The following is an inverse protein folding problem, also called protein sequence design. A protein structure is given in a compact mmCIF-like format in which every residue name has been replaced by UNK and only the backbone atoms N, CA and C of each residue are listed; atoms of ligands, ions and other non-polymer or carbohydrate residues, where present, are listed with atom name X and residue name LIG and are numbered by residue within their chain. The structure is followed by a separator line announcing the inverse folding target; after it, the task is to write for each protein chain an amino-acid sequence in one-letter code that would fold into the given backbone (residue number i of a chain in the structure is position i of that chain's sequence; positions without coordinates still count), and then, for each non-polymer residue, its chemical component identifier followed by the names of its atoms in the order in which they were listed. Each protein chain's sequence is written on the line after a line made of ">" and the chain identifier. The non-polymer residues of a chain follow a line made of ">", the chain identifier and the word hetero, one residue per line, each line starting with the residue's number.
data_IF_363476060048
#
_entry.id   IF_363476060048
#
_cell.length_a   1.000
_cell.length_b   1.000
_cell.length_c   1.000
_cell.angle_alpha   90.00
_cell.angle_beta   90.00
_cell.angle_gamma   90.00
#
_symmetry.space_group_name_H-M   'P 1'
#
loop_
_entity.id
_entity.type
_entity.pdbx_description
1 polymer ?
#
# COMPACT_ATOMS: atom_id res chain seq x y z
N UNK A 1 -5.73 21.50 -3.11
CA UNK A 1 -5.07 20.80 -2.16
C UNK A 1 -3.85 19.66 -2.75
N UNK A 2 -2.71 20.00 -2.05
CA UNK A 2 -1.05 19.64 -2.37
C UNK A 2 -1.41 18.62 -2.01
N UNK A 3 0.36 17.60 -1.73
CA UNK A 3 0.65 16.44 -0.97
C UNK A 3 1.06 16.55 0.26
N UNK A 4 1.45 17.83 0.44
CA UNK A 4 1.41 18.39 1.34
C UNK A 4 0.58 18.47 2.76
N UNK A 5 -0.27 18.67 2.38
CA UNK A 5 -2.31 19.20 3.21
C UNK A 5 -2.28 17.78 2.86
N UNK A 6 -2.53 16.61 2.10
CA UNK A 6 -2.75 15.62 2.18
C UNK A 6 -1.84 14.66 3.43
N UNK A 7 -0.54 14.98 3.45
CA UNK A 7 0.06 13.97 4.52
C UNK A 7 -0.46 14.42 5.67
N UNK A 8 -0.82 16.10 5.88
CA UNK A 8 -1.17 16.53 7.37
C UNK A 8 -2.53 16.18 7.53
N UNK A 9 -3.14 15.37 6.96
CA UNK A 9 -4.50 15.09 7.20
C UNK A 9 -4.41 14.02 7.77
N UNK A 10 -3.75 12.67 6.92
CA UNK A 10 -3.20 11.47 6.79
C UNK A 10 -2.89 11.43 8.66
N UNK A 11 -2.03 12.04 8.76
CA UNK A 11 -1.11 12.62 10.43
C UNK A 11 -2.55 12.47 10.96
N UNK A 12 -3.38 13.62 10.91
CA UNK A 12 -4.54 13.90 12.07
C UNK A 12 -5.46 13.03 12.21
N UNK A 13 -5.82 11.92 11.31
CA UNK A 13 -6.34 11.09 11.28
C UNK A 13 -6.49 9.96 12.59
N UNK A 14 -4.58 9.88 12.83
CA UNK A 14 -4.46 9.49 14.80
C UNK A 14 -4.99 9.83 15.90
N UNK A 15 -4.96 11.10 15.57
CA UNK A 15 -5.08 11.97 16.24
C UNK A 15 -6.95 12.23 16.57
N UNK A 16 -7.57 12.30 15.64
CA UNK A 16 -9.04 11.91 15.54
C UNK A 16 -9.69 10.84 15.86
N UNK A 17 -8.61 9.22 15.65
CA UNK A 17 -9.01 8.49 16.32
C UNK A 17 -8.85 8.34 17.92
N UNK A 18 -7.75 8.52 18.27
CA UNK A 18 -7.56 8.46 19.70
C UNK A 18 -8.56 9.47 20.14
N UNK A 19 -9.42 10.55 19.39
CA UNK A 19 -10.59 11.25 20.48
C UNK A 19 -11.78 10.34 20.60
N UNK A 20 -12.03 9.21 19.87
CA UNK A 20 -13.47 8.44 19.57
C UNK A 20 -12.75 7.37 19.89
N UNK A 21 -12.64 6.54 20.95
CA UNK A 21 -12.76 5.28 22.06
C UNK A 21 -14.30 4.60 21.60
N UNK A 22 -15.14 5.25 20.34
CA UNK A 22 -15.74 4.41 19.98
C UNK A 22 -16.00 2.92 19.26
N UNK A 23 -17.02 2.31 19.12
CA UNK A 23 -17.18 0.77 18.41
C UNK A 23 -16.46 0.73 17.39
N UNK A 24 -16.05 -0.28 17.04
CA UNK A 24 -15.00 -0.82 15.89
C UNK A 24 -15.53 -0.57 14.43
N UNK A 25 -16.73 -0.33 14.07
CA UNK A 25 -17.76 -0.76 12.88
C UNK A 25 -17.79 1.13 12.18
N UNK A 26 -17.53 1.90 12.85
CA UNK A 26 -17.64 3.27 12.76
C UNK A 26 -16.16 3.88 11.81
N UNK A 27 -15.03 2.98 11.81
CA UNK A 27 -13.36 3.43 11.29
C UNK A 27 -13.93 3.93 9.91
N UNK A 28 -14.65 3.54 9.17
CA UNK A 28 -14.99 3.44 7.45
C UNK A 28 -15.37 5.03 7.08
N UNK A 29 -15.97 5.38 8.25
CA UNK A 29 -16.23 6.92 7.99
C UNK A 29 -15.36 7.91 7.72
N UNK A 30 -13.89 7.62 8.81
CA UNK A 30 -13.11 8.53 8.81
C UNK A 30 -12.16 8.89 7.90
N UNK A 31 -11.58 7.75 7.04
CA UNK A 31 -11.59 7.45 5.90
C UNK A 31 -11.62 8.34 4.40
N UNK A 32 -13.19 8.39 4.62
CA UNK A 32 -14.05 8.36 3.20
C UNK A 32 -13.63 9.79 2.97
N UNK A 33 -13.61 10.61 3.39
CA UNK A 33 -13.14 11.84 2.50
C UNK A 33 -11.77 11.93 2.34
N UNK A 34 -10.79 11.14 2.47
CA UNK A 34 -9.04 11.02 2.75
C UNK A 34 -9.02 10.40 0.86
N UNK A 35 -9.62 8.74 0.68
CA UNK A 35 -9.64 8.29 -0.07
C UNK A 35 -9.71 8.91 -1.71
N UNK A 36 -10.54 9.48 -2.09
CA UNK A 36 -10.90 10.36 -3.29
C UNK A 36 -9.93 11.58 -3.29
N UNK A 37 -9.53 11.93 -2.38
CA UNK A 37 -8.79 13.29 -2.36
C UNK A 37 -7.05 12.88 -2.73
N UNK A 38 -6.68 11.85 -2.29
CA UNK A 38 -5.20 10.83 -2.61
C UNK A 38 -6.05 9.91 -3.81
N UNK A 39 -7.03 9.74 -4.35
CA UNK A 39 -7.28 9.53 -6.18
C UNK A 39 -6.74 10.39 -6.84
N UNK A 40 -7.17 10.97 -6.50
CA UNK A 40 -7.41 12.98 -7.48
C UNK A 40 -6.03 13.07 -7.54
N UNK A 41 -5.57 13.37 -6.47
CA UNK A 41 -4.09 13.55 -6.32
C UNK A 41 -2.66 12.51 -7.25
N UNK A 42 -3.28 11.12 -7.57
CA UNK A 42 -2.95 10.15 -8.36
C UNK A 42 -2.94 10.04 -9.80
N UNK A 43 -4.36 10.86 -9.55
CA UNK A 43 -4.72 10.99 -11.37
C UNK A 43 -4.04 12.39 -11.69
N UNK A 44 -4.03 12.96 -10.87
CA UNK A 44 -2.94 14.70 -11.52
C UNK A 44 -1.73 14.27 -11.88
N UNK A 45 -1.47 13.09 -11.53
CA UNK A 45 0.02 12.72 -11.56
C UNK A 45 -0.05 11.57 -13.00
N UNK A 46 -0.98 11.59 -13.34
CA UNK A 46 -1.03 10.23 -14.43
C UNK A 46 -0.80 9.35 -14.27
N UNK A 47 -1.04 8.95 -13.05
CA UNK A 47 -0.72 7.14 -12.42
C UNK A 47 -1.76 6.33 -12.29
N UNK A 48 -1.94 5.14 -12.89
CA UNK A 48 -2.66 4.41 -12.90
C UNK A 48 -3.09 3.78 -11.50
N UNK A 49 -3.37 4.24 -10.83
CA UNK A 49 -2.98 4.17 -9.14
C UNK A 49 -4.40 4.44 -8.33
N UNK A 50 -4.64 3.56 -6.83
CA UNK A 50 -5.80 3.84 -6.38
C UNK A 50 -5.34 3.62 -4.89
N UNK A 51 -5.85 4.20 -4.23
CA UNK A 51 -5.31 4.10 -2.90
C UNK A 51 -6.45 3.17 -1.71
N UNK A 52 -6.06 3.26 -0.80
CA UNK A 52 -6.56 2.07 0.38
C UNK A 52 -6.05 2.96 1.76
N UNK A 53 -6.62 3.29 2.67
CA UNK A 53 -6.61 3.87 3.85
C UNK A 53 -7.49 2.96 4.84
N UNK A 54 -6.24 2.49 6.13
CA UNK A 54 -7.17 2.20 7.08
C UNK A 54 -6.16 2.35 8.22
N UNK A 55 -6.93 1.86 9.39
CA UNK A 55 -5.98 1.60 10.82
C UNK A 55 -5.74 0.22 10.56
N UNK A 56 -4.05 0.23 11.19
CA UNK A 56 -3.58 -1.30 11.56
C UNK A 56 -3.54 -1.57 12.99
N UNK A 57 -2.76 -2.60 13.21
CA UNK A 57 -2.29 -3.12 14.82
C UNK A 57 -2.41 -1.39 15.86
N UNK A 58 -3.04 -1.79 16.69
CA UNK A 58 -3.44 -0.40 17.88
C UNK A 58 -3.34 0.70 17.42
N UNK A 59 -4.28 0.69 15.77
CA UNK A 59 -5.63 1.64 15.86
C UNK A 59 -4.16 2.82 14.90
N UNK A 60 -3.33 2.30 14.06
CA UNK A 60 -2.55 3.00 13.79
C UNK A 60 -2.67 3.53 12.27
N UNK A 61 -2.72 4.71 11.43
CA UNK A 61 -3.05 4.97 10.46
C UNK A 61 -2.34 4.20 9.36
N UNK A 62 -3.03 4.11 8.37
CA UNK A 62 -1.50 3.79 7.12
C UNK A 62 -2.30 4.05 5.70
N UNK A 63 -1.30 4.08 4.91
CA UNK A 63 -1.89 4.53 3.31
C UNK A 63 -1.30 3.29 2.52
N UNK A 64 -2.09 2.54 1.46
CA UNK A 64 -1.78 1.92 0.90
C UNK A 64 -1.91 2.14 -0.72
N UNK A 65 -1.38 2.57 -1.82
CA UNK A 65 -1.07 3.12 -3.19
C UNK A 65 -1.17 1.52 -4.28
N UNK A 66 -2.09 1.44 -4.58
CA UNK A 66 -2.30 -0.10 -5.45
C UNK A 66 -2.11 0.24 -6.98
N UNK A 67 -1.67 -0.21 -7.75
CA UNK A 67 -1.46 -0.30 -9.38
C UNK A 67 -3.02 -0.78 -9.63
N UNK A 68 -3.95 -0.49 -10.41
CA UNK A 68 -5.23 -0.88 -10.88
C UNK A 68 -4.96 -1.88 -11.94
N UNK A 69 -3.42 -1.79 -12.90
CA UNK A 69 -3.96 -2.30 -13.83
C UNK A 69 -3.25 -4.29 -13.43
N UNK A 70 -2.99 -4.47 -12.03
CA UNK A 70 -3.22 -5.41 -11.63
C UNK A 70 -4.51 -5.98 -10.24
N UNK A 71 -5.58 -5.16 -11.22
CA UNK A 71 -6.13 -5.53 -9.98
C UNK A 71 -7.16 -6.63 -10.80
N UNK A 72 -7.85 -8.10 -10.88
CA UNK A 72 -8.38 -9.02 -10.73
C UNK A 72 -8.27 -10.51 -10.29
N UNK A 73 -8.97 -11.45 -10.65
CA UNK A 73 -9.51 -12.48 -10.04
C UNK A 73 -7.98 -13.16 -9.88
N UNK A 74 -7.25 -13.07 -10.81
CA UNK A 74 -5.82 -13.97 -11.12
C UNK A 74 -4.84 -12.95 -10.38
N UNK A 75 -4.67 -11.91 -10.16
CA UNK A 75 -3.86 -11.49 -10.03
C UNK A 75 -4.01 -11.22 -8.33
N UNK A 76 -2.48 -11.37 -7.91
CA UNK A 76 -1.98 -11.47 -6.12
C UNK A 76 -2.85 -10.26 -4.96
N UNK A 77 -3.05 -9.21 -5.62
CA UNK A 77 -4.00 -7.97 -5.43
C UNK A 77 -5.31 -8.53 -5.34
N UNK A 78 -5.75 -9.34 -5.83
CA UNK A 78 -7.16 -9.62 -5.91
C UNK A 78 -7.75 -8.75 -7.27
N UNK A 79 -9.27 -8.83 -7.13
CA UNK A 79 -10.41 -8.01 -7.66
C UNK A 79 -10.84 -6.43 -7.40
N UNK A 80 -10.52 -6.45 -5.82
CA UNK A 80 -10.72 -5.34 -5.56
C UNK A 80 -9.66 -4.76 -4.24
N UNK A 81 -8.93 -3.73 -4.31
CA UNK A 81 -7.44 -3.61 -3.84
C UNK A 81 -8.01 -3.19 -2.79
N UNK A 82 -7.39 -4.25 -1.75
CA UNK A 82 -7.04 -4.03 0.12
C UNK A 82 -5.92 -3.95 0.36
N UNK A 83 -5.33 -3.53 1.78
CA UNK A 83 -3.87 -3.32 2.66
C UNK A 83 -3.67 -5.43 2.39
N UNK A 84 -4.82 -6.06 3.18
CA UNK A 84 -4.64 -7.64 3.32
C UNK A 84 -3.89 -8.44 1.93
N UNK A 85 -4.08 -7.84 0.53
CA UNK A 85 -3.94 -8.42 -0.90
C UNK A 85 -2.42 -7.42 -1.58
N UNK A 86 -1.78 -8.79 -1.84
CA UNK A 86 -0.82 -8.17 -2.59
C UNK A 86 0.17 -7.52 -2.19
N UNK A 87 0.49 -6.44 -3.56
CA UNK A 87 1.72 -5.61 -3.54
C UNK A 87 1.29 -4.55 -3.49
N UNK A 88 1.51 -3.38 -3.11
CA UNK A 88 1.52 -1.73 -2.85
C UNK A 88 2.47 -1.23 -2.79
N UNK A 89 2.35 0.33 -2.75
CA UNK A 89 3.11 1.44 -2.21
C UNK A 89 2.55 1.68 -0.53
N UNK A 90 3.31 1.81 0.44
CA UNK A 90 2.97 1.61 1.94
C UNK A 90 3.59 3.11 1.94
N UNK A 91 3.06 3.98 3.24
CA UNK A 91 2.89 4.50 3.66
C UNK A 91 2.52 4.84 5.25
N UNK A 92 2.86 4.51 5.87
CA UNK A 92 2.89 4.21 7.54
C UNK A 92 3.77 5.53 8.52
N UNK A 93 3.15 4.85 9.77
CA UNK A 93 4.15 5.98 10.59
C UNK A 93 4.36 4.97 11.97
N UNK A 94 5.28 5.05 12.82
CA UNK A 94 5.17 4.08 14.38
C UNK A 94 5.33 5.33 14.80
N UNK A 95 4.03 5.50 15.36
CA UNK A 95 3.47 6.43 16.10
C UNK A 95 4.07 6.97 17.34
N UNK A 96 4.57 5.71 18.23
CA UNK A 96 5.76 6.09 19.94
C UNK A 96 6.66 6.88 19.25
N UNK A 97 7.42 6.57 18.16
CA UNK A 97 8.60 7.26 17.58
C UNK A 97 8.69 8.67 16.50
N UNK A 98 7.10 8.65 16.12
CA UNK A 98 6.75 9.77 15.16
C UNK A 98 7.52 9.53 13.96
N UNK A 99 8.34 8.44 13.36
CA UNK A 99 8.79 8.28 12.13
C UNK A 99 7.99 7.53 11.02
N UNK A 100 8.21 8.19 9.74
CA UNK A 100 7.47 7.54 8.97
C UNK A 100 8.11 6.79 8.18
N UNK A 101 7.64 5.56 7.27
CA UNK A 101 7.97 4.93 6.53
C UNK A 101 7.56 5.16 5.21
N UNK A 102 7.89 5.16 4.03
CA UNK A 102 7.51 5.11 2.65
C UNK A 102 8.12 3.99 2.05
N UNK A 103 7.83 2.62 1.79
CA UNK A 103 8.04 1.55 0.83
C UNK A 103 6.89 1.27 -0.20
N UNK A 104 8.08 -0.24 -1.04
CA UNK A 104 7.04 -0.95 -1.93
C UNK A 104 7.02 -2.37 -0.18
N UNK A 105 5.43 -2.77 -0.23
CA UNK A 105 5.32 -3.44 0.52
C UNK A 105 4.29 -4.51 0.02
N UNK A 106 4.51 -5.74 0.84
CA UNK A 106 3.16 -6.87 1.00
C UNK A 106 2.75 -7.14 2.10
N UNK A 107 1.36 -7.88 1.69
CA UNK A 107 0.60 -8.27 2.50
C UNK A 107 1.21 -9.77 3.16
N UNK A 108 2.42 -9.79 4.01
CA UNK A 108 2.64 -11.19 4.50
C UNK A 108 1.82 -11.57 5.83
N UNK A 109 1.02 -11.81 5.77
CA UNK A 109 -0.04 -12.23 7.36
C UNK A 109 -0.04 -13.06 6.78
N UNK A 110 0.84 -14.40 7.39
CA UNK A 110 0.84 -15.49 7.69
C UNK A 110 -0.18 -16.88 8.32
N UNK A 111 -0.90 -16.31 7.18
CA UNK A 111 -2.53 -17.64 7.50
C UNK A 111 -2.83 -17.81 5.72
N UNK A 112 -2.50 -16.54 4.91
CA UNK A 112 -2.83 -16.86 3.58
C UNK A 112 -2.09 -17.12 2.47
N UNK A 113 -0.88 -17.14 3.17
CA UNK A 113 0.46 -17.05 2.02
C UNK A 113 0.46 -18.12 1.16
N UNK A 114 -0.03 -19.07 0.77
CA UNK A 114 -0.49 -19.71 -0.25
C UNK A 114 -1.54 -19.64 -1.12
N UNK A 115 -2.12 -18.52 -1.22
CA UNK A 115 -2.86 -17.94 -2.04
C UNK A 115 -2.39 -16.72 -2.96
N UNK A 116 -1.19 -15.96 -2.69
CA UNK A 116 -0.33 -14.67 -2.82
C UNK A 116 0.82 -15.31 -3.79
N UNK A 117 1.81 -16.21 -3.87
CA UNK A 117 2.64 -16.35 -4.56
C UNK A 117 2.48 -15.89 -5.87
N UNK A 118 3.69 -14.61 -6.16
CA UNK A 118 3.57 -14.19 -7.63
C UNK A 118 5.08 -13.96 -7.90
N UNK A 119 5.69 -14.05 -9.02
CA UNK A 119 6.84 -13.96 -9.45
C UNK A 119 7.27 -12.23 -9.10
N UNK A 120 6.35 -11.34 -8.97
CA UNK A 120 7.07 -9.78 -8.58
C UNK A 120 7.82 -10.08 -7.31
N UNK A 121 7.20 -10.92 -6.42
CA UNK A 121 7.20 -10.98 -5.20
C UNK A 121 8.94 -11.29 -4.79
N UNK A 122 9.61 -11.80 -5.99
CA UNK A 122 11.03 -12.71 -5.80
C UNK A 122 12.11 -10.80 -6.31
N UNK A 123 11.50 -10.21 -7.38
CA UNK A 123 12.03 -9.03 -8.03
C UNK A 123 11.79 -8.27 -6.90
N UNK A 124 10.38 -7.55 -6.11
CA UNK A 124 10.22 -6.09 -5.50
C UNK A 124 11.11 -6.48 -3.90
N UNK A 125 11.09 -7.93 -3.41
CA UNK A 125 11.49 -8.23 -2.26
C UNK A 125 12.97 -9.42 -1.97
N UNK A 126 13.14 -9.10 -0.42
CA UNK A 126 14.05 -10.23 -0.01
C UNK A 126 13.29 -11.09 0.43
N UNK A 127 13.36 -12.61 0.59
CA UNK A 127 13.25 -13.51 1.39
C UNK A 127 13.97 -14.00 2.71
N UNK A 128 13.63 -13.48 3.89
CA UNK A 128 14.87 -13.72 4.99
C UNK A 128 13.81 -13.93 6.17
N UNK A 129 13.89 -15.08 6.76
CA UNK A 129 13.46 -15.99 8.17
C UNK A 129 11.57 -15.88 7.98
N UNK A 130 11.48 -16.58 6.47
CA UNK A 130 9.81 -16.50 6.01
C UNK A 130 9.30 -15.23 5.69
N UNK A 131 10.28 -14.22 5.97
CA UNK A 131 9.76 -12.82 5.69
C UNK A 131 10.05 -12.11 4.29
N UNK A 132 9.18 -11.40 3.88
CA UNK A 132 9.53 -10.82 2.79
C UNK A 132 10.26 -9.21 3.06
N UNK A 133 11.31 -8.81 3.24
CA UNK A 133 11.84 -7.89 3.14
C UNK A 133 11.45 -6.69 2.00
N UNK A 134 11.25 -5.79 2.44
CA UNK A 134 11.24 -4.75 0.95
C UNK A 134 12.63 -3.99 0.63
N UNK A 135 12.85 -4.30 -1.04
CA UNK A 135 14.41 -3.55 -0.94
C UNK A 135 14.63 -2.36 -1.03
N UNK A 136 13.08 -1.80 -1.18
CA UNK A 136 13.30 -0.40 -1.49
C UNK A 136 11.81 0.92 -0.25
N UNK A 137 12.37 1.14 0.63
CA UNK A 137 12.37 1.95 1.85
C UNK A 137 13.21 3.14 2.08
N UNK A 138 12.79 3.84 2.35
CA UNK A 138 12.98 5.38 2.93
C UNK A 138 11.95 5.59 4.19
N UNK A 139 12.95 6.63 5.61
CA UNK A 139 12.15 6.40 6.43
C UNK A 139 12.59 8.06 7.07
N UNK A 140 11.70 8.42 7.57
CA UNK A 140 12.06 10.08 7.76
C UNK A 140 11.45 10.13 9.60
N UNK A 141 12.54 10.64 10.33
CA UNK A 141 11.97 11.30 11.56
C UNK A 141 10.74 11.99 11.34
N UNK A 142 10.38 13.09 10.82
CA UNK A 142 9.77 14.14 11.02
C UNK A 142 8.61 14.33 9.93
N UNK A 143 7.65 15.11 10.12
CA UNK A 143 6.41 14.81 8.95
C UNK A 143 6.98 16.08 8.14
N UNK A 144 7.98 17.27 8.92
CA UNK A 144 8.48 18.07 7.90
C UNK A 144 9.46 17.29 6.45
N UNK A 145 10.31 16.59 7.13
CA UNK A 145 10.92 16.01 6.12
C UNK A 145 10.25 15.03 5.10
N UNK A 146 9.36 14.04 5.70
CA UNK A 146 8.40 13.25 4.48
C UNK A 146 7.84 14.07 3.71
N UNK A 147 6.67 15.66 4.35
CA UNK A 147 6.89 16.23 3.03
C UNK A 147 7.31 17.43 2.01
N UNK A 148 8.43 17.28 2.46
CA UNK A 148 9.49 17.59 1.62
C UNK A 148 10.36 17.09 0.54
N UNK A 149 10.03 15.04 0.81
CA UNK A 149 10.69 14.66 -0.13
C UNK A 149 9.83 13.74 -0.50
N UNK A 150 8.49 13.51 -0.19
CA UNK A 150 7.52 13.13 -0.76
C UNK A 150 7.25 12.38 -1.95
N UNK A 151 7.10 13.51 -2.71
CA UNK A 151 7.16 13.03 -3.93
C UNK A 151 7.91 12.80 -4.68
N UNK A 152 9.55 13.45 -4.65
CA UNK A 152 10.16 12.71 -5.06
C UNK A 152 10.69 11.11 -5.23
N UNK A 153 10.50 10.96 -3.99
CA UNK A 153 10.60 9.47 -3.05
C UNK A 153 9.70 8.50 -3.47
N UNK A 154 8.29 8.81 -3.70
CA UNK A 154 7.06 8.36 -4.19
C UNK A 154 7.23 7.93 -5.62
N UNK A 155 7.70 8.88 -6.37
CA UNK A 155 8.01 8.77 -8.07
C UNK A 155 8.95 7.58 -7.87
N UNK A 156 9.82 8.02 -7.10
CA UNK A 156 11.02 6.17 -7.73
C UNK A 156 10.72 5.13 -7.23
N UNK A 157 9.74 5.26 -6.05
CA UNK A 157 9.04 3.86 -6.07
C UNK A 157 8.22 3.66 -6.96
N UNK A 158 7.43 4.60 -7.43
CA UNK A 158 6.33 3.72 -8.62
C UNK A 158 7.39 3.79 -9.74
N UNK A 159 8.58 3.99 -9.93
CA UNK A 159 9.15 3.47 -11.29
C UNK A 159 9.70 2.41 -11.36
N UNK A 160 10.48 1.91 -9.89
CA UNK A 160 10.27 0.82 -9.33
C UNK A 160 9.52 -0.43 -9.27
N UNK A 161 8.08 -0.09 -8.82
CA UNK A 161 7.14 -0.84 -9.23
C UNK A 161 6.09 -1.02 -10.65
N UNK A 162 6.61 -0.03 -11.20
CA UNK A 162 5.89 0.08 -13.07
C UNK A 162 6.83 -0.54 -13.72
N UNK A 163 7.92 -0.70 -13.18
CA UNK A 163 9.03 -1.55 -14.14
C UNK A 163 8.66 -2.87 -14.17
N UNK A 164 8.14 -3.58 -13.12
CA UNK A 164 8.12 -4.69 -12.76
C UNK A 164 6.81 -4.76 -13.55
N UNK A 165 6.79 -6.48 -14.88
CA UNK A 165 5.67 -6.53 -15.69
C UNK A 165 4.09 -6.77 -14.95
N UNK A 166 3.06 -6.82 -15.08
CA UNK A 166 1.87 -7.15 -15.38
C UNK A 166 1.79 -8.48 -14.64
N UNK A 167 2.04 -9.32 -15.71
CA UNK A 167 2.37 -10.81 -15.71
C UNK A 167 2.94 -11.10 -14.71
N UNK A 168 4.06 -10.60 -14.13
CA UNK A 168 4.67 -11.40 -12.89
C UNK A 168 3.95 -10.82 -11.64
N UNK A 169 2.58 -10.20 -11.78
CA UNK A 169 1.39 -10.31 -10.65
C UNK A 169 0.56 -10.96 -10.79
N UNK A 170 0.70 -12.40 -11.48
CA UNK A 170 -0.57 -13.26 -11.27
C UNK A 170 -0.08 -14.10 -10.62
N UNK A 171 -1.02 -14.93 -10.03
CA UNK A 171 -0.90 -16.25 -8.67
C UNK A 171 -0.33 -17.12 -9.59
N UNK A 172 0.80 -18.27 -8.96
CA UNK A 172 1.14 -19.07 -9.51
C UNK A 172 0.23 -19.81 -9.77
N UNK A 173 -0.86 -20.54 -9.36
CA UNK A 173 -1.69 -21.39 -9.43
C UNK A 173 -2.34 -20.67 -10.90
N UNK A 174 -2.71 -19.91 -10.92
CA UNK A 174 -3.76 -19.11 -12.36
C UNK A 174 -3.12 -19.60 -13.34
N UNK A 175 -1.51 -19.60 -13.53
CA UNK A 175 -1.00 -20.10 -14.31
C UNK A 175 -1.01 -21.84 -15.26
N UNK A 176 -1.23 -22.34 -14.05
CA UNK A 176 -1.65 -23.85 -14.40
C UNK A 176 -2.69 -24.02 -15.02
N UNK A 177 -3.89 -23.35 -14.91
CA UNK A 177 -5.29 -23.15 -15.45
C UNK A 177 -5.65 -23.24 -17.00
N UNK A 178 -4.24 -22.09 -17.44
CA UNK A 178 -4.35 -22.16 -18.88
C UNK A 178 -3.56 -23.08 -19.73
N UNK A 179 -3.45 -24.31 -19.04
CA UNK A 179 -3.00 -24.91 -19.67
C UNK A 179 -3.30 -26.46 -19.79
N UNK A 180 -4.59 -26.39 -19.44
CA UNK A 180 -5.77 -26.80 -19.89
C UNK A 180 -6.57 -27.16 -21.61
N UNK A 181 -5.62 -27.64 -22.54
CA UNK A 181 -6.43 -27.44 -23.36
C UNK A 181 -7.84 -28.34 -23.63
N UNK A 182 -9.01 -28.10 -23.34
CA UNK A 182 -10.21 -29.45 -23.38
C UNK A 182 -9.60 -29.81 -24.68
#
# INVERSE_FOLDING_TARGET
>A
MGQKELLQEFVCLKEKNERYMGNSNDHAGYFNPLKPRWDLWLENLNLNYTTYISFWENSQPTICFGRRDILGDNYVNGPIFKKQHGVYIWLGCQWKRRTFGLRIGCSNNYSNASKQECTALDKLFTLRKETYESKYEKTYPTLEQLQENFLYDFIELVKVFNAVPREDFLLKDSVYLKGCKV
#
